data_IF_955281023883
#
_entry.id   IF_955281023883
#
_cell.length_a   1.000
_cell.length_b   1.000
_cell.length_c   1.000
_cell.angle_alpha   90.00
_cell.angle_beta   90.00
_cell.angle_gamma   90.00
#
_symmetry.space_group_name_H-M   'P 1'
#
loop_
_entity.id
_entity.type
_entity.pdbx_description
1 polymer ?
#
# COMPACT_ATOMS: atom_id res chain seq x y z
N UNK A 1 -5.98 20.72 1.80
CA UNK A 1 -6.42 20.32 3.53
C UNK A 1 -6.07 19.31 3.73
N UNK A 2 -5.57 18.17 5.18
CA UNK A 2 -6.43 17.19 5.54
C UNK A 2 -7.38 17.45 6.11
N UNK A 3 -8.79 16.74 5.97
CA UNK A 3 -9.64 16.82 6.37
C UNK A 3 -9.80 17.26 7.92
N UNK A 4 -8.99 16.51 8.29
CA UNK A 4 -9.02 16.38 10.00
C UNK A 4 -8.31 18.22 9.78
N UNK A 5 -7.55 18.74 9.10
CA UNK A 5 -6.63 20.32 9.69
C UNK A 5 -8.25 21.26 9.05
N UNK A 6 -9.53 21.01 9.07
CA UNK A 6 -10.71 21.34 9.00
C UNK A 6 -11.69 21.15 10.54
N UNK A 7 -11.27 20.29 10.78
CA UNK A 7 -12.24 19.30 12.05
C UNK A 7 -11.22 19.97 13.25
N UNK A 8 -10.06 20.16 13.11
CA UNK A 8 -8.99 20.00 14.73
C UNK A 8 -8.06 20.59 14.15
N UNK A 9 -8.00 22.28 13.56
CA UNK A 9 -6.95 23.33 13.48
C UNK A 9 -5.90 23.58 14.29
N UNK A 10 -6.10 23.10 15.78
CA UNK A 10 -4.84 23.30 16.41
C UNK A 10 -3.95 22.28 16.96
N UNK A 11 -3.84 21.56 15.34
CA UNK A 11 -2.97 20.24 15.63
C UNK A 11 -2.39 20.34 14.61
N UNK A 12 -1.41 20.14 13.93
CA UNK A 12 0.09 20.16 13.21
C UNK A 12 -0.51 19.03 12.26
N UNK A 13 -1.27 18.85 11.11
CA UNK A 13 -1.53 17.87 10.68
C UNK A 13 -0.48 18.05 9.37
N UNK A 14 -0.11 18.81 9.34
CA UNK A 14 1.23 18.61 7.77
C UNK A 14 2.77 17.86 8.80
N UNK A 15 3.01 18.22 9.60
CA UNK A 15 3.79 17.70 10.07
C UNK A 15 3.62 16.32 11.21
N UNK A 16 2.07 15.57 11.36
CA UNK A 16 2.19 14.42 11.33
C UNK A 16 1.89 13.66 10.26
N UNK A 17 1.41 14.28 9.02
CA UNK A 17 1.44 13.31 7.68
C UNK A 17 3.02 12.86 6.82
N UNK A 18 3.84 14.15 7.11
CA UNK A 18 5.79 14.02 7.16
C UNK A 18 5.85 13.40 8.30
N UNK A 19 5.51 13.27 9.59
CA UNK A 19 6.26 12.25 10.46
C UNK A 19 6.34 10.82 10.03
N UNK A 20 4.61 10.87 9.81
CA UNK A 20 4.39 9.44 9.07
C UNK A 20 5.14 9.07 7.66
N UNK A 21 5.22 9.91 7.14
CA UNK A 21 6.17 9.44 5.79
C UNK A 21 7.74 9.09 5.99
N UNK A 22 8.24 9.86 6.91
CA UNK A 22 9.38 9.59 7.25
C UNK A 22 9.72 8.11 7.79
N UNK A 23 8.58 7.77 8.87
CA UNK A 23 8.53 6.78 9.65
C UNK A 23 8.68 5.70 8.26
N UNK A 24 7.80 5.77 7.64
CA UNK A 24 7.59 4.46 6.47
C UNK A 24 8.64 4.53 5.59
N UNK A 25 9.18 5.44 5.59
CA UNK A 25 10.37 5.55 4.79
C UNK A 25 11.77 4.73 5.52
N UNK A 26 11.86 4.85 6.77
CA UNK A 26 12.51 3.61 7.80
C UNK A 26 12.26 2.83 7.63
N UNK A 27 10.64 2.49 7.76
CA UNK A 27 10.37 1.03 8.52
C UNK A 27 10.25 0.39 7.33
N UNK A 28 11.72 -0.29 6.84
CA UNK A 28 11.77 -0.66 5.47
C UNK A 28 12.86 -2.00 6.09
N UNK A 29 12.48 -3.15 5.70
CA UNK A 29 12.91 -4.24 6.52
C UNK A 29 13.21 -5.62 5.47
N UNK A 30 14.04 -6.13 5.17
CA UNK A 30 14.70 -7.24 4.84
C UNK A 30 14.96 -7.06 3.07
N UNK A 31 15.10 -8.36 2.12
CA UNK A 31 15.78 -7.97 0.93
C UNK A 31 14.50 -7.04 0.28
N UNK A 32 13.24 -7.17 0.08
CA UNK A 32 12.24 -6.83 -0.45
C UNK A 32 11.95 -5.05 0.21
N UNK A 33 12.57 -4.99 0.98
CA UNK A 33 12.60 -3.36 1.26
C UNK A 33 10.78 -3.09 1.74
N UNK A 34 10.37 -4.00 2.13
CA UNK A 34 8.98 -3.75 2.86
C UNK A 34 9.09 -3.21 4.12
N UNK A 35 7.83 -2.57 4.23
CA UNK A 35 7.66 -2.17 5.91
C UNK A 35 6.39 -3.96 6.17
N UNK A 36 6.87 -4.06 7.79
CA UNK A 36 6.40 -4.76 8.64
C UNK A 36 5.22 -4.31 8.86
N UNK A 37 3.66 -5.59 8.66
CA UNK A 37 2.97 -5.11 9.54
C UNK A 37 2.37 -4.33 10.38
N UNK A 38 3.33 -4.85 11.72
CA UNK A 38 3.22 -4.26 12.71
C UNK A 38 5.03 -4.05 13.16
N UNK A 39 5.29 -1.96 13.68
CA UNK A 39 6.55 -1.97 13.51
C UNK A 39 6.67 -1.27 15.33
N UNK A 40 7.39 -1.26 15.74
CA UNK A 40 8.41 -1.31 17.73
C UNK A 40 9.11 -0.15 16.72
N UNK A 41 8.52 1.55 17.68
CA UNK A 41 9.68 2.59 17.73
C UNK A 41 9.86 2.71 19.37
N UNK A 42 10.18 1.45 19.83
CA UNK A 42 10.87 1.71 20.86
C UNK A 42 11.99 2.53 21.51
N UNK A 43 12.77 2.25 20.34
CA UNK A 43 13.94 3.49 20.46
C UNK A 43 14.00 3.85 18.73
N UNK A 44 15.63 4.88 18.21
CA UNK A 44 15.62 5.36 17.24
C UNK A 44 15.93 4.38 16.20
N UNK A 45 15.64 3.35 16.22
CA UNK A 45 15.85 2.64 15.03
C UNK A 45 14.66 1.83 15.17
N UNK A 46 13.64 1.76 13.80
CA UNK A 46 12.43 1.38 13.92
C UNK A 46 12.87 -0.16 13.28
N UNK A 47 12.19 -1.62 14.24
CA UNK A 47 12.28 -2.81 14.38
C UNK A 47 10.91 -3.39 13.57
N UNK A 48 10.53 -4.93 13.21
CA UNK A 48 9.73 -5.55 13.24
C UNK A 48 9.24 -5.74 14.32
N UNK A 49 7.25 -5.46 14.69
CA UNK A 49 7.47 -5.45 16.68
C UNK A 49 7.27 -6.95 16.89
N UNK A 50 8.33 -7.65 17.93
CA UNK A 50 7.87 -8.45 18.93
C UNK A 50 6.66 -9.08 19.00
N UNK A 51 6.36 -10.35 19.19
CA UNK A 51 4.71 -11.15 19.23
C UNK A 51 4.00 -10.71 17.51
N UNK A 52 3.88 -10.63 16.66
CA UNK A 52 3.51 -10.24 15.62
C UNK A 52 4.19 -11.24 14.32
N UNK A 53 3.87 -11.91 13.48
CA UNK A 53 4.76 -12.20 12.44
C UNK A 53 5.60 -11.33 11.89
N UNK A 54 6.79 -11.58 11.66
CA UNK A 54 7.25 -10.88 10.81
C UNK A 54 7.36 -10.45 9.15
N UNK A 55 6.08 -10.22 8.61
CA UNK A 55 6.21 -10.51 7.28
C UNK A 55 5.24 -8.79 6.85
N UNK A 56 5.28 -8.16 5.80
CA UNK A 56 4.32 -7.52 4.70
C UNK A 56 3.32 -8.39 4.84
N UNK A 57 1.84 -8.25 5.56
CA UNK A 57 0.46 -8.69 5.22
C UNK A 57 -0.35 -8.02 4.68
N UNK A 58 -1.48 -8.52 5.06
CA UNK A 58 -2.91 -7.78 4.79
C UNK A 58 -2.70 -6.48 5.74
N UNK A 59 -2.16 -5.81 6.23
CA UNK A 59 -2.20 -4.57 6.81
C UNK A 59 -1.40 -3.65 6.20
N UNK A 60 -0.53 -4.07 5.68
CA UNK A 60 0.50 -3.14 4.88
C UNK A 60 0.34 -2.97 3.23
N UNK A 61 -0.72 -3.94 2.79
CA UNK A 61 -1.54 -3.74 2.10
C UNK A 61 -2.01 -2.22 1.64
N UNK A 62 -2.85 -1.80 2.81
CA UNK A 62 -3.66 -0.51 2.79
C UNK A 62 -2.46 0.71 2.61
N UNK A 63 -0.89 0.37 3.08
CA UNK A 63 -0.50 1.71 3.04
C UNK A 63 -0.11 2.50 1.35
N UNK A 64 0.28 1.55 -0.06
CA UNK A 64 0.21 2.33 -1.05
C UNK A 64 -1.32 2.79 -0.76
N UNK A 65 -2.14 2.12 -1.43
CA UNK A 65 -3.64 2.83 -1.63
C UNK A 65 -4.09 4.06 -0.47
N UNK A 66 -3.34 4.07 0.78
CA UNK A 66 -3.48 5.64 1.93
C UNK A 66 -2.29 6.36 0.99
N UNK A 67 -1.24 6.14 0.62
CA UNK A 67 -0.23 7.02 0.28
C UNK A 67 -0.80 7.84 -1.31
N UNK A 68 -1.70 6.77 -1.79
CA UNK A 68 -2.44 7.72 -3.51
C UNK A 68 -3.68 7.92 -2.80
N UNK A 69 -4.68 8.02 -2.36
CA UNK A 69 -5.63 8.63 -1.63
C UNK A 69 -5.02 9.59 -1.01
N UNK A 70 -4.67 10.38 -0.29
CA UNK A 70 -3.70 11.35 -0.16
C UNK A 70 -2.81 12.12 -0.91
N UNK A 71 -2.70 11.93 -2.47
CA UNK A 71 -2.05 12.54 -3.35
C UNK A 71 -0.29 12.12 -3.04
N UNK A 72 -0.21 11.04 -2.57
CA UNK A 72 1.03 11.24 -2.06
C UNK A 72 1.58 9.93 -3.19
N UNK A 73 2.56 10.25 -4.59
CA UNK A 73 3.00 9.54 -5.39
C UNK A 73 4.03 9.43 -5.72
N UNK A 74 5.14 9.21 -4.76
CA UNK A 74 6.17 9.24 -4.75
C UNK A 74 6.76 8.10 -4.69
N UNK A 75 7.78 7.67 -5.82
CA UNK A 75 8.10 6.40 -6.41
C UNK A 75 9.05 5.70 -5.58
N UNK A 76 9.86 6.48 -4.71
CA UNK A 76 10.83 6.04 -3.69
C UNK A 76 9.93 5.18 -2.61
N UNK A 77 8.67 6.22 -2.31
CA UNK A 77 7.91 5.61 -0.97
C UNK A 77 7.30 4.15 -1.90
N UNK A 78 6.83 4.07 -3.29
CA UNK A 78 5.91 3.14 -3.98
C UNK A 78 6.56 2.28 -4.43
N UNK A 79 7.65 2.40 -5.12
CA UNK A 79 8.48 1.18 -5.80
C UNK A 79 8.11 -0.10 -5.05
N UNK A 80 8.95 -0.42 -3.91
CA UNK A 80 8.80 -1.58 -3.55
C UNK A 80 7.79 -2.48 -3.77
N UNK A 81 6.50 -1.62 -2.61
CA UNK A 81 5.68 -2.56 -3.37
C UNK A 81 5.07 -2.92 -4.66
N UNK A 82 5.12 -2.04 -5.41
CA UNK A 82 5.11 -2.22 -6.67
C UNK A 82 6.36 -3.61 -7.91
N UNK A 83 7.65 -3.79 -7.04
CA UNK A 83 8.39 -4.53 -7.42
C UNK A 83 7.92 -5.68 -6.90
N UNK A 84 7.54 -5.98 -5.97
CA UNK A 84 6.66 -7.23 -5.40
C UNK A 84 5.65 -7.56 -5.89
N UNK A 85 4.35 -6.95 -6.24
CA UNK A 85 3.63 -7.32 -7.04
C UNK A 85 3.86 -7.25 -8.88
N UNK A 86 4.81 -6.43 -8.91
CA UNK A 86 5.21 -6.07 -10.39
C UNK A 86 6.62 -7.36 -11.65
N UNK A 87 6.54 -8.32 -10.23
CA UNK A 87 7.93 -9.10 -10.89
C UNK A 87 6.99 -10.26 -11.73
N UNK A 88 8.21 -11.39 -12.30
CA UNK A 88 7.83 -12.42 -12.86
C UNK A 88 6.46 -13.34 -12.29
N UNK A 89 5.73 -12.68 -11.10
CA UNK A 89 4.77 -13.39 -10.72
C UNK A 89 3.20 -12.52 -11.13
N UNK A 90 3.65 -11.77 -11.10
CA UNK A 90 2.21 -10.83 -11.40
C UNK A 90 1.65 -10.48 -10.66
N UNK A 91 1.85 -10.76 -9.25
CA UNK A 91 0.96 -11.36 -7.97
C UNK A 91 1.19 -10.65 -6.70
N UNK A 92 0.13 -10.17 -6.38
CA UNK A 92 0.13 -9.66 -4.77
C UNK A 92 -0.11 -10.73 -3.82
N UNK A 93 0.78 -10.64 -3.11
CA UNK A 93 1.34 -11.65 -1.90
C UNK A 93 1.64 -10.80 -0.80
N UNK A 94 1.55 -11.86 0.38
CA UNK A 94 1.84 -11.69 1.86
C UNK A 94 3.54 -12.54 1.80
N UNK A 95 4.37 -11.47 2.45
CA UNK A 95 5.57 -11.52 1.72
C UNK A 95 6.42 -11.89 3.29
N UNK A 96 7.69 -12.68 3.56
CA UNK A 96 8.26 -12.80 4.91
C UNK A 96 9.19 -11.88 4.68
N UNK A 97 9.55 -11.14 5.95
CA UNK A 97 10.77 -10.06 5.65
C UNK A 97 11.97 -10.52 6.17
N UNK A 98 12.14 -11.93 6.48
CA UNK A 98 13.26 -12.68 6.53
C UNK A 98 14.05 -12.65 5.18
N UNK A 99 13.11 -13.21 3.78
CA UNK A 99 14.26 -13.45 2.90
C UNK A 99 13.34 -12.92 1.71
N UNK A 100 12.02 -12.00 1.92
CA UNK A 100 11.26 -11.03 1.05
C UNK A 100 10.46 -12.69 -0.70
N UNK A 101 10.63 -13.87 0.39
CA UNK A 101 9.62 -14.83 -0.33
C UNK A 101 8.39 -14.42 0.11
N UNK A 102 7.29 -14.96 -0.95
CA UNK A 102 5.82 -15.46 -0.79
C UNK A 102 5.58 -15.86 0.01
N UNK A 103 4.69 -15.83 1.09
CA UNK A 103 4.21 -16.46 1.91
C UNK A 103 2.73 -17.01 1.33
N UNK A 104 1.87 -16.05 0.92
CA UNK A 104 0.76 -16.46 0.72
C UNK A 104 0.43 -15.70 -0.59
N UNK A 105 0.05 -16.20 -1.78
CA UNK A 105 -0.34 -15.77 -2.98
C UNK A 105 -2.13 -14.95 -3.00
N UNK A 106 -1.88 -13.66 -2.64
CA UNK A 106 -3.51 -13.24 -2.75
C UNK A 106 -3.74 -13.09 -4.03
N UNK A 107 -4.62 -13.61 -4.64
CA UNK A 107 -5.45 -13.97 -5.86
C UNK A 107 -6.84 -13.11 -6.23
N UNK A 108 -7.30 -12.62 -5.51
CA UNK A 108 -8.92 -12.36 -5.31
C UNK A 108 -8.96 -10.80 -6.42
N UNK A 109 -9.41 -10.45 -6.78
CA UNK A 109 -9.86 -9.27 -7.69
C UNK A 109 -9.20 -7.77 -7.13
N UNK A 110 -9.49 -8.03 -5.90
CA UNK A 110 -9.54 -6.80 -5.29
C UNK A 110 -7.73 -6.48 -4.85
N UNK A 111 -7.11 -7.70 -4.59
CA UNK A 111 -5.43 -7.11 -4.62
C UNK A 111 -5.30 -6.93 -6.05
N UNK A 112 -5.45 -7.71 -7.31
CA UNK A 112 -5.12 -7.67 -8.25
C UNK A 112 -5.13 -5.91 -8.82
N UNK A 113 -6.41 -5.46 -8.26
CA UNK A 113 -6.70 -3.77 -8.52
C UNK A 113 -5.72 -3.25 -7.71
N UNK A 114 -5.25 -3.32 -6.56
CA UNK A 114 -4.40 -2.48 -5.83
C UNK A 114 -3.02 -2.56 -6.64
N UNK A 115 -2.64 -3.82 -7.44
CA UNK A 115 -1.44 -3.97 -7.73
C UNK A 115 -1.43 -3.12 -9.08
N UNK A 116 -2.43 -3.07 -10.10
CA UNK A 116 -3.30 -2.66 -11.37
C UNK A 116 -2.95 -0.85 -11.15
N UNK A 117 -3.63 -0.61 -10.09
CA UNK A 117 -3.73 1.01 -9.61
C UNK A 117 -2.12 1.49 -9.28
N UNK A 118 -1.12 0.88 -8.82
CA UNK A 118 -0.16 1.09 -8.19
C UNK A 118 1.05 1.07 -10.02
N UNK A 119 0.63 0.17 -10.25
CA UNK A 119 1.56 -0.17 -12.09
C UNK A 119 1.01 1.40 -13.11
N UNK A 120 -0.41 1.49 -12.77
CA UNK A 120 -0.74 2.56 -13.69
C UNK A 120 -0.34 4.16 -12.91
N UNK A 121 -0.03 4.24 -12.14
CA UNK A 121 0.24 5.63 -11.00
C UNK A 121 1.86 5.88 -11.55
N UNK A 122 2.46 4.88 -11.13
CA UNK A 122 4.20 4.55 -11.43
C UNK A 122 4.27 4.59 -13.19
N UNK A 123 3.92 3.90 -13.50
CA UNK A 123 4.27 3.23 -15.03
C UNK A 123 3.20 3.71 -15.81
N UNK A 124 2.11 4.06 -16.08
CA UNK A 124 1.26 4.31 -16.99
C UNK A 124 0.48 3.22 -17.57
N UNK A 125 0.81 2.07 -16.93
CA UNK A 125 0.19 0.89 -17.48
C UNK A 125 -1.82 0.84 -17.29
N UNK A 126 -2.05 0.77 -18.24
CA UNK A 126 -3.84 1.04 -17.88
C UNK A 126 -4.06 -0.64 -16.97
N UNK A 127 -5.30 0.08 -16.24
CA UNK A 127 -5.78 -0.83 -15.60
C UNK A 127 -6.18 -1.48 -16.24
N UNK A 128 -6.31 -3.41 -16.18
CA UNK A 128 -7.26 -4.14 -16.97
C UNK A 128 -8.90 -4.27 -17.00
N UNK A 129 -9.78 -4.11 -17.77
CA UNK A 129 -10.88 -3.67 -18.12
C UNK A 129 -11.74 -4.67 -17.44
N UNK A 130 -11.07 -6.05 -16.90
CA UNK A 130 -11.78 -6.77 -16.00
C UNK A 130 -11.73 -6.40 -14.14
N UNK A 131 -11.11 -5.84 -14.26
CA UNK A 131 -10.45 -4.92 -12.73
C UNK A 131 -11.56 -3.65 -12.72
N UNK A 132 -11.72 -2.93 -13.63
CA UNK A 132 -12.45 -1.78 -13.62
C UNK A 132 -14.08 -2.09 -13.42
N UNK A 133 -14.57 -2.86 -13.04
CA UNK A 133 -16.03 -3.36 -12.42
C UNK A 133 -15.86 -4.37 -11.43
N UNK A 134 -16.36 -3.83 -10.50
CA UNK A 134 -16.25 -4.37 -9.25
C UNK A 134 -17.26 -5.48 -8.79
N UNK A 135 -16.35 -7.25 -8.59
CA UNK A 135 -16.89 -8.26 -8.70
C UNK A 135 -16.92 -8.33 -6.72
N UNK A 136 -17.76 -8.99 -6.33
CA UNK A 136 -17.78 -9.26 -4.61
C UNK A 136 -17.04 -10.44 -4.74
N UNK A 137 -16.03 -10.92 -3.63
CA UNK A 137 -15.24 -12.26 -3.04
C UNK A 137 -15.79 -11.97 -1.81
N UNK A 138 -14.59 -12.50 -0.96
CA UNK A 138 -14.39 -12.26 0.56
C UNK A 138 -14.72 -10.63 0.96
N UNK A 139 -14.62 -10.20 2.11
CA UNK A 139 -14.99 -8.86 2.77
C UNK A 139 -13.76 -8.13 2.37
N UNK A 140 -12.91 -8.73 3.16
CA UNK A 140 -11.18 -7.96 2.87
C UNK A 140 -10.83 -7.12 1.30
N UNK A 141 -10.80 -8.27 0.37
CA UNK A 141 -10.61 -7.83 -0.92
C UNK A 141 -11.72 -7.58 -1.64
N UNK A 142 -12.74 -7.71 -1.37
CA UNK A 142 -14.10 -6.71 -1.76
C UNK A 142 -13.71 -5.21 -1.38
N UNK A 143 -13.32 -5.12 0.11
CA UNK A 143 -13.19 -3.83 0.35
C UNK A 143 -11.94 -2.95 -0.27
N UNK A 144 -10.75 -3.55 -0.54
CA UNK A 144 -10.10 -3.09 -0.95
C UNK A 144 -10.34 -2.78 -2.86
N UNK A 145 -10.80 -3.65 -3.73
CA UNK A 145 -11.61 -2.95 -4.88
C UNK A 145 -12.57 -1.85 -5.16
N UNK A 146 -13.13 -1.91 -3.92
CA UNK A 146 -14.31 -0.91 -3.94
C UNK A 146 -13.31 0.56 -3.57
N UNK A 147 -12.26 0.66 -2.99
CA UNK A 147 -11.40 1.44 -2.11
C UNK A 147 -10.43 1.83 -3.44
N UNK A 148 -10.07 0.87 -4.14
CA UNK A 148 -9.72 1.04 -4.95
C UNK A 148 -9.86 2.03 -6.28
N UNK A 149 -11.17 1.51 -7.07
CA UNK A 149 -12.26 1.70 -7.73
C UNK A 149 -12.39 3.68 -7.67
N UNK A 150 -12.90 3.67 -6.26
CA UNK A 150 -13.13 4.96 -5.61
C UNK A 150 -12.08 5.88 -6.10
N UNK A 151 -11.04 5.42 -5.62
CA UNK A 151 -9.47 6.03 -5.92
C UNK A 151 -9.37 6.42 -7.13
N UNK A 152 -9.97 5.49 -8.78
CA UNK A 152 -9.12 5.68 -9.87
C UNK A 152 -10.04 6.65 -10.08
N UNK A 153 -11.37 6.27 -9.65
CA UNK A 153 -12.49 7.20 -10.36
C UNK A 153 -12.46 8.29 -10.31
N UNK A 154 -11.82 9.05 -8.73
CA UNK A 154 -11.80 10.04 -8.48
C UNK A 154 -10.66 11.00 -8.47
N UNK A 155 -9.64 10.20 -8.86
CA UNK A 155 -7.91 10.96 -8.89
C UNK A 155 -7.07 10.76 -9.89
N UNK A 156 -7.22 9.16 -10.22
CA UNK A 156 -6.68 8.44 -11.65
C UNK A 156 -7.40 8.38 -12.67
N UNK A 157 -8.02 9.45 -12.86
CA UNK A 157 -9.18 8.59 -14.81
C UNK A 157 -8.38 8.09 -15.44
N UNK A 158 -7.09 8.92 -15.73
CA UNK A 158 -6.42 8.52 -17.12
C UNK A 158 -5.91 6.66 -17.11
N UNK A 159 -6.42 6.37 -15.88
CA UNK A 159 -6.17 4.80 -15.59
C UNK A 159 -7.34 3.81 -16.42
N UNK A 160 -8.31 4.44 -16.41
CA UNK A 160 -9.20 3.82 -16.90
C UNK A 160 -9.37 3.57 -18.47
#
# INVERSE_FOLDING_TARGET
>A
LPVMAELAPGTDWEKLSASGRALLAQARFGPAGLPADWVSARSERLEPAKGFPQQFGYDGLRIPLYLLRAGYADRALLAPFAQVWGGESGRVAVVALSDGQPIENLADPGYQMLAATLACVLDRKPIPTALRVFRPTSYYPSTIHLLALSLVAQRHRECL
#
